data_IF_093677032025
#
_entry.id   IF_093677032025
#
_cell.length_a   1.000
_cell.length_b   1.000
_cell.length_c   1.000
_cell.angle_alpha   90.00
_cell.angle_beta   90.00
_cell.angle_gamma   90.00
#
_symmetry.space_group_name_H-M   'P 1'
#
loop_
_entity.id
_entity.type
_entity.pdbx_description
1 polymer ?
#
# COMPACT_ATOMS: atom_id res chain seq x y z
N UNK A 1 18.61 -11.36 47.05
CA UNK A 1 19.78 -11.11 46.13
C UNK A 1 19.38 -11.42 44.76
N UNK A 2 18.88 -12.97 44.89
CA UNK A 2 18.35 -13.64 43.38
C UNK A 2 17.36 -13.31 43.16
N UNK A 3 16.34 -12.35 43.72
CA UNK A 3 15.15 -11.34 43.19
C UNK A 3 15.52 -10.00 42.39
N UNK A 4 16.45 -9.48 43.00
CA UNK A 4 16.73 -8.38 42.23
C UNK A 4 17.52 -8.43 40.45
N UNK A 5 18.52 -9.87 41.12
CA UNK A 5 18.80 -10.07 39.76
C UNK A 5 17.86 -10.54 38.37
N UNK A 6 16.81 -11.56 38.73
CA UNK A 6 15.96 -11.58 38.10
C UNK A 6 14.81 -10.52 37.48
N UNK A 7 14.83 -9.29 38.28
CA UNK A 7 14.25 -8.04 37.96
C UNK A 7 15.18 -7.04 37.39
N UNK A 8 16.20 -7.04 37.27
CA UNK A 8 17.12 -6.72 36.47
C UNK A 8 17.28 -7.10 35.04
N UNK A 9 17.29 -8.53 34.76
CA UNK A 9 17.51 -9.35 33.43
C UNK A 9 15.46 -9.24 32.73
N UNK A 10 14.72 -9.21 33.49
CA UNK A 10 13.54 -8.41 32.85
C UNK A 10 13.41 -6.79 32.09
N UNK A 11 13.99 -6.07 32.93
CA UNK A 11 14.01 -4.60 32.54
C UNK A 11 14.83 -4.38 31.19
N UNK A 12 16.04 -5.64 31.01
CA UNK A 12 17.35 -5.44 30.21
C UNK A 12 16.31 -6.06 29.15
N UNK A 13 15.67 -7.21 28.68
CA UNK A 13 14.83 -7.77 27.80
C UNK A 13 14.23 -7.02 27.00
N UNK A 14 15.08 -6.15 25.94
CA UNK A 14 14.97 -5.54 24.91
C UNK A 14 13.31 -6.08 24.06
N UNK A 15 12.45 -4.89 23.90
CA UNK A 15 10.99 -5.75 22.90
C UNK A 15 11.48 -6.29 21.68
N UNK A 16 11.22 -7.36 21.57
CA UNK A 16 11.56 -7.75 19.93
C UNK A 16 10.30 -7.30 19.30
N UNK A 17 10.62 -5.79 18.88
CA UNK A 17 9.86 -5.07 18.22
C UNK A 17 9.76 -5.53 16.98
N UNK A 18 9.04 -6.41 16.01
CA UNK A 18 9.05 -7.22 14.47
C UNK A 18 8.14 -5.66 13.77
N UNK A 19 8.56 -5.06 12.87
CA UNK A 19 8.12 -4.08 11.51
C UNK A 19 7.67 -4.66 10.64
N UNK A 20 7.16 -5.88 10.81
CA UNK A 20 5.94 -6.54 9.41
C UNK A 20 5.27 -5.98 9.67
N UNK A 21 4.79 -5.25 7.90
CA UNK A 21 3.43 -4.82 7.87
C UNK A 21 2.09 -5.45 8.41
N UNK A 22 1.27 -4.46 9.14
CA UNK A 22 0.15 -5.63 10.07
C UNK A 22 -1.41 -4.97 9.32
N UNK A 23 -1.02 -4.28 8.56
CA UNK A 23 -2.14 -3.85 7.77
C UNK A 23 -2.28 -4.51 6.56
N UNK A 24 -3.58 -5.79 6.84
CA UNK A 24 -3.86 -6.96 6.12
C UNK A 24 -4.80 -6.65 4.32
N UNK A 25 -5.34 -4.99 4.80
CA UNK A 25 -5.71 -4.36 3.64
C UNK A 25 -5.07 -4.17 2.80
N UNK A 26 -3.91 -3.32 2.96
CA UNK A 26 -2.89 -2.96 2.28
C UNK A 26 -2.07 -3.54 1.41
N UNK A 27 -1.81 -5.20 1.92
CA UNK A 27 -1.05 -5.77 1.52
C UNK A 27 -1.92 -6.71 0.55
N UNK A 28 -3.19 -7.09 0.32
CA UNK A 28 -4.44 -7.62 -0.26
C UNK A 28 -4.50 -6.72 -1.66
N UNK A 29 -4.52 -5.04 -1.51
CA UNK A 29 -4.38 -3.86 -2.51
C UNK A 29 -3.28 -3.95 -3.33
N UNK A 30 -2.05 -4.61 -2.75
CA UNK A 30 -0.55 -4.71 -3.06
C UNK A 30 -0.52 -6.22 -4.27
N UNK A 31 -1.19 -6.88 -3.49
CA UNK A 31 -0.70 -8.26 -3.74
C UNK A 31 -2.01 -8.69 -5.35
N UNK A 32 -3.00 -8.32 -4.84
CA UNK A 32 -4.23 -8.59 -5.62
C UNK A 32 -3.61 -8.04 -7.18
N UNK A 33 -3.49 -7.09 -7.60
CA UNK A 33 -3.25 -6.77 -8.77
C UNK A 33 -1.99 -7.27 -9.45
N UNK A 34 -0.93 -7.49 -8.85
CA UNK A 34 0.19 -8.52 -9.33
C UNK A 34 0.02 -10.07 -9.37
N UNK A 35 -1.02 -11.12 -8.88
CA UNK A 35 -1.15 -11.88 -8.83
C UNK A 35 -2.59 -11.74 -9.98
N UNK A 36 -3.08 -10.73 -10.04
CA UNK A 36 -4.13 -10.76 -11.36
C UNK A 36 -3.19 -10.70 -12.97
N UNK A 37 -2.17 -9.95 -12.63
CA UNK A 37 -0.93 -9.45 -14.00
C UNK A 37 -0.74 -10.76 -14.42
N UNK A 38 -0.20 -11.61 -13.90
CA UNK A 38 0.74 -12.39 -13.61
C UNK A 38 -0.24 -13.51 -14.26
N UNK A 39 -1.26 -13.83 -13.62
CA UNK A 39 -2.05 -14.83 -14.53
C UNK A 39 -2.58 -14.45 -15.75
N UNK A 40 -2.98 -13.52 -16.30
CA UNK A 40 -3.04 -13.17 -17.80
C UNK A 40 -1.83 -12.91 -18.59
N UNK A 41 -1.12 -12.74 -17.96
CA UNK A 41 0.25 -12.31 -19.11
C UNK A 41 0.89 -13.79 -19.62
N UNK A 42 0.30 -14.67 -18.76
CA UNK A 42 0.86 -16.63 -18.68
C UNK A 42 2.03 -16.61 -18.67
N UNK A 43 3.03 -15.98 -18.23
CA UNK A 43 4.18 -16.15 -18.08
C UNK A 43 4.93 -15.56 -17.16
N UNK A 44 6.16 -16.31 -16.72
CA UNK A 44 7.08 -15.99 -15.50
C UNK A 44 7.95 -15.87 -15.64
N UNK A 45 8.34 -14.23 -15.29
CA UNK A 45 9.70 -13.91 -15.18
C UNK A 45 10.62 -13.45 -13.55
N UNK A 46 11.96 -13.72 -13.63
CA UNK A 46 12.27 -13.27 -12.94
C UNK A 46 12.16 -11.95 -12.31
N UNK A 47 11.90 -11.11 -13.48
CA UNK A 47 11.51 -9.75 -13.01
C UNK A 47 10.27 -9.58 -12.27
N UNK A 48 8.67 -10.22 -12.58
CA UNK A 48 8.25 -9.96 -11.69
C UNK A 48 8.21 -10.54 -9.86
N UNK A 49 9.11 -11.32 -9.86
CA UNK A 49 9.71 -11.60 -8.09
C UNK A 49 10.35 -10.42 -7.69
N UNK A 50 11.45 -9.75 -8.98
CA UNK A 50 11.92 -8.72 -8.32
C UNK A 50 10.67 -7.58 -7.89
N UNK A 51 9.93 -7.39 -8.85
CA UNK A 51 9.04 -6.54 -8.92
C UNK A 51 7.94 -6.77 -7.59
N UNK A 52 7.90 -7.89 -7.17
CA UNK A 52 6.78 -8.01 -6.07
C UNK A 52 7.54 -7.52 -4.59
N UNK A 53 8.53 -7.84 -4.79
CA UNK A 53 9.54 -8.11 -3.62
C UNK A 53 9.57 -6.94 -2.66
N UNK A 54 10.09 -5.66 -4.89
CA UNK A 54 10.57 -4.35 -4.15
C UNK A 54 9.10 -3.46 -3.76
N UNK A 55 8.02 -3.89 -4.74
CA UNK A 55 6.30 -3.63 -4.06
C UNK A 55 6.75 -3.82 -2.44
N UNK A 56 6.73 -5.15 -2.70
CA UNK A 56 6.52 -5.53 -0.80
C UNK A 56 7.62 -4.65 0.87
N UNK A 57 8.72 -4.28 -0.43
CA UNK A 57 9.66 -3.92 0.72
C UNK A 57 9.44 -2.00 0.61
N UNK A 58 8.71 -1.72 -0.12
CA UNK A 58 8.51 -0.36 -0.04
C UNK A 58 7.10 -0.36 0.98
N UNK A 59 6.07 -1.26 0.70
CA UNK A 59 5.41 -0.98 1.85
C UNK A 59 5.67 -0.90 3.12
N UNK A 60 6.85 -2.28 3.62
CA UNK A 60 7.17 -2.52 4.43
C UNK A 60 7.90 -1.72 5.50
N UNK A 61 8.78 -1.09 4.44
CA UNK A 61 9.69 0.13 4.91
C UNK A 61 8.75 1.74 5.56
N UNK A 62 7.88 1.39 5.17
CA UNK A 62 6.65 2.55 6.05
C UNK A 62 6.92 2.78 7.23
N UNK A 63 6.29 1.94 8.01
CA UNK A 63 6.11 1.68 9.32
C UNK A 63 7.42 1.91 10.19
N UNK A 64 8.97 1.54 10.25
CA UNK A 64 10.00 2.06 10.46
C UNK A 64 10.54 3.12 9.98
N UNK A 65 9.84 3.49 8.93
CA UNK A 65 10.18 5.47 8.45
C UNK A 65 9.52 6.24 8.78
N UNK A 66 8.19 5.89 9.55
CA UNK A 66 7.11 6.57 10.20
C UNK A 66 7.81 6.79 11.71
N UNK A 67 7.96 5.79 12.29
CA UNK A 67 8.88 5.68 13.61
C UNK A 67 9.76 6.69 13.46
N UNK A 68 10.84 6.20 12.77
CA UNK A 68 12.09 6.86 12.51
C UNK A 68 11.95 8.55 12.08
N UNK A 69 11.28 9.10 11.48
CA UNK A 69 10.68 10.63 10.92
C UNK A 69 9.74 11.10 12.21
N UNK A 70 8.86 10.22 13.20
CA UNK A 70 8.46 11.16 14.30
C UNK A 70 9.44 11.34 15.41
N UNK A 71 9.99 10.27 15.92
CA UNK A 71 11.18 10.59 16.67
C UNK A 71 11.95 11.82 16.31
N UNK A 72 12.32 12.10 14.95
CA UNK A 72 13.66 12.71 14.33
C UNK A 72 12.77 14.58 14.26
N UNK A 73 10.95 14.72 14.19
CA UNK A 73 10.82 15.76 13.65
C UNK A 73 9.74 15.93 14.93
N UNK A 74 9.06 15.58 15.57
CA UNK A 74 8.11 15.78 16.61
C UNK A 74 8.57 15.35 17.90
N UNK A 75 9.28 14.37 18.37
CA UNK A 75 9.72 14.13 19.80
C UNK A 75 10.87 14.39 19.99
N UNK A 76 11.91 14.77 18.92
CA UNK A 76 13.12 15.18 19.12
C UNK A 76 13.75 14.37 20.08
N UNK A 77 13.49 13.25 20.55
CA UNK A 77 14.26 12.18 21.38
C UNK A 77 14.09 10.69 20.95
N UNK A 78 15.32 10.15 20.92
CA UNK A 78 15.53 8.81 20.64
C UNK A 78 14.40 7.69 21.45
N UNK A 79 13.91 6.65 21.46
CA UNK A 79 13.49 5.55 22.36
C UNK A 79 14.06 4.58 21.60
N UNK A 80 13.73 3.39 23.07
CA UNK A 80 14.10 1.89 22.62
C UNK A 80 14.15 1.44 21.52
N UNK A 81 13.25 1.48 21.10
CA UNK A 81 12.59 1.06 19.44
C UNK A 81 13.73 1.41 18.17
N UNK A 82 14.01 2.67 18.47
CA UNK A 82 14.56 3.42 17.46
C UNK A 82 15.94 2.82 16.37
N UNK A 83 16.92 1.85 17.33
CA UNK A 83 17.99 0.87 16.64
C UNK A 83 17.14 -0.19 16.35
N UNK A 84 15.78 -0.91 16.53
CA UNK A 84 15.19 -2.05 15.96
C UNK A 84 14.52 -0.99 14.80
N UNK A 85 13.77 0.21 14.51
CA UNK A 85 13.59 0.57 13.39
C UNK A 85 14.20 0.56 12.58
N UNK A 86 15.77 1.28 12.77
CA UNK A 86 16.34 1.45 11.94
C UNK A 86 17.01 0.26 10.91
N UNK A 87 17.53 -0.99 11.66
CA UNK A 87 17.79 -2.14 11.02
C UNK A 87 16.40 -2.31 10.27
N UNK A 88 15.30 -2.43 10.13
CA UNK A 88 14.32 -2.73 9.60
C UNK A 88 14.15 -2.35 8.59
N UNK A 89 14.17 -0.66 8.64
CA UNK A 89 14.06 0.33 7.55
C UNK A 89 15.57 0.02 6.75
N UNK A 90 17.03 -0.14 7.14
CA UNK A 90 17.98 -0.38 6.51
C UNK A 90 17.64 -1.84 5.65
N UNK A 91 16.76 -3.09 6.28
CA UNK A 91 16.90 -4.34 5.66
C UNK A 91 15.91 -4.20 4.67
N UNK A 92 14.58 -3.00 4.31
CA UNK A 92 13.91 -3.25 3.52
C UNK A 92 14.08 -2.01 2.13
N UNK A 93 15.65 -1.18 2.93
CA UNK A 93 16.08 -0.47 1.82
C UNK A 93 17.19 -1.45 0.87
N UNK A 94 17.78 -2.08 1.64
CA UNK A 94 18.78 -3.12 1.09
C UNK A 94 17.50 -3.81 0.11
N UNK A 95 16.44 -4.49 0.62
CA UNK A 95 15.95 -5.32 -0.53
C UNK A 95 15.31 -4.31 -1.72
N UNK A 96 14.75 -3.36 -1.46
CA UNK A 96 14.48 -2.33 -2.78
C UNK A 96 15.81 -2.26 -3.34
N UNK A 97 17.02 -2.31 -2.86
CA UNK A 97 18.32 -1.42 -3.93
C UNK A 97 18.57 -2.72 -4.61
N UNK A 98 18.51 -3.90 -4.09
CA UNK A 98 19.14 -5.50 -4.86
C UNK A 98 17.73 -5.47 -5.97
N UNK A 99 15.89 -5.39 -5.63
CA UNK A 99 15.38 -5.51 -6.31
C UNK A 99 15.62 -4.86 -7.44
N UNK A 100 15.77 -3.33 -7.21
CA UNK A 100 16.12 -2.12 -8.69
C UNK A 100 17.38 -2.70 -9.14
N UNK A 101 18.25 -3.15 -8.76
CA UNK A 101 19.32 -3.52 -9.75
C UNK A 101 19.11 -4.61 -10.70
N UNK A 102 17.74 -5.73 -10.34
CA UNK A 102 17.63 -6.72 -11.06
C UNK A 102 16.66 -5.73 -12.25
N UNK A 103 15.62 -5.21 -11.73
CA UNK A 103 15.06 -4.53 -12.33
C UNK A 103 15.83 -3.42 -13.78
N UNK A 104 17.02 -2.68 -13.29
CA UNK A 104 17.44 -2.06 -14.36
C UNK A 104 18.27 -3.03 -15.32
N UNK A 105 17.88 -4.26 -15.43
CA UNK A 105 18.66 -5.14 -16.39
C UNK A 105 17.75 -5.40 -17.11
N UNK A 106 16.32 -5.68 -16.81
CA UNK A 106 14.81 -5.97 -17.96
C UNK A 106 13.79 -4.55 -18.03
N UNK A 107 14.00 -3.68 -17.64
CA UNK A 107 13.24 -2.28 -16.97
C UNK A 107 13.91 -1.36 -18.44
N UNK A 108 13.38 -0.20 -19.09
CA UNK A 108 13.98 0.74 -19.76
C UNK A 108 13.84 1.88 -18.24
N UNK A 109 16.00 2.36 -18.95
CA UNK A 109 15.74 3.30 -17.34
C UNK A 109 14.83 4.58 -17.23
N UNK A 110 14.53 4.94 -18.54
CA UNK A 110 12.93 6.09 -18.04
C UNK A 110 12.02 5.03 -17.09
N UNK A 111 11.22 4.17 -17.25
CA UNK A 111 10.50 3.78 -16.12
C UNK A 111 11.00 3.40 -15.01
N UNK A 112 12.15 3.24 -14.64
CA UNK A 112 12.98 2.99 -13.39
C UNK A 112 12.74 4.21 -12.32
N UNK A 113 12.96 5.51 -13.26
CA UNK A 113 13.63 6.70 -12.94
C UNK A 113 12.06 6.89 -12.42
N UNK A 114 10.87 7.11 -13.60
CA UNK A 114 9.68 7.48 -13.60
C UNK A 114 8.66 6.58 -12.22
N UNK A 115 8.91 5.45 -11.77
CA UNK A 115 8.77 4.81 -10.61
C UNK A 115 8.97 5.12 -9.81
N UNK A 116 10.44 5.14 -9.38
CA UNK A 116 11.31 5.20 -8.44
C UNK A 116 11.20 6.59 -7.43
N UNK A 117 10.75 7.59 -8.51
CA UNK A 117 10.31 9.14 -8.15
C UNK A 117 8.70 8.70 -7.90
N UNK A 118 7.82 8.11 -8.47
CA UNK A 118 6.65 8.10 -7.75
C UNK A 118 6.35 7.63 -6.17
N UNK A 119 7.41 6.46 -5.99
CA UNK A 119 7.48 5.97 -4.68
C UNK A 119 8.13 6.72 -3.75
N UNK A 120 8.88 7.57 -4.26
CA UNK A 120 9.43 8.47 -3.35
C UNK A 120 8.75 9.62 -3.25
N UNK A 121 8.32 10.22 -3.69
CA UNK A 121 7.33 11.05 -3.86
C UNK A 121 5.99 11.03 -3.03
N UNK A 122 5.44 9.47 -3.29
CA UNK A 122 4.02 8.95 -2.19
C UNK A 122 4.82 9.21 -1.18
N UNK A 123 6.10 8.21 -0.73
CA UNK A 123 6.78 7.68 0.96
C UNK A 123 6.79 9.04 1.55
N UNK A 124 7.34 10.31 0.80
CA UNK A 124 7.12 11.73 1.36
C UNK A 124 6.09 12.29 1.82
N UNK A 125 5.03 11.40 1.04
CA UNK A 125 3.59 12.58 1.53
C UNK A 125 2.65 11.69 2.62
N UNK A 126 3.14 10.44 2.60
CA UNK A 126 2.76 9.31 3.62
C UNK A 126 3.07 9.48 5.15
N UNK A 127 4.62 9.99 4.69
CA UNK A 127 5.54 10.61 5.86
C UNK A 127 4.66 11.75 6.49
N UNK A 128 4.30 12.76 5.65
CA UNK A 128 3.76 14.22 6.14
C UNK A 128 2.99 14.11 6.57
N UNK A 129 1.87 13.30 5.86
CA UNK A 129 0.61 12.62 6.75
C UNK A 129 0.54 12.20 7.68
N UNK A 130 0.75 11.34 8.11
CA UNK A 130 1.25 10.26 9.10
C UNK A 130 1.93 11.13 10.07
N UNK A 131 2.90 12.28 10.04
CA UNK A 131 3.26 12.75 11.39
C UNK A 131 2.41 14.13 11.42
N UNK A 132 1.66 14.52 10.63
CA UNK A 132 0.22 15.38 10.84
C UNK A 132 -0.92 14.50 11.83
N UNK A 133 -0.80 12.78 11.85
CA UNK A 133 -1.83 12.70 11.78
C UNK A 133 -3.33 12.32 11.30
N UNK A 134 -3.08 12.72 10.08
CA UNK A 134 -4.11 13.11 8.81
C UNK A 134 -4.07 11.31 8.45
N UNK A 135 -3.45 10.48 8.29
CA UNK A 135 -3.55 9.09 7.83
C UNK A 135 -4.87 8.33 8.06
N UNK A 136 -5.81 8.81 8.75
CA UNK A 136 -7.35 8.82 9.12
C UNK A 136 -8.20 9.16 7.83
N UNK A 137 -7.59 10.17 7.05
CA UNK A 137 -8.65 11.17 6.23
C UNK A 137 -8.97 9.82 5.18
N UNK A 138 -10.35 10.29 4.16
CA UNK A 138 -10.67 8.53 3.25
C UNK A 138 -9.80 9.00 2.37
N UNK A 139 -9.10 10.52 2.03
CA UNK A 139 -9.04 11.19 0.84
C UNK A 139 -7.42 10.46 0.78
N UNK A 140 -6.70 10.29 2.10
CA UNK A 140 -5.57 9.89 1.98
C UNK A 140 -5.20 8.10 1.29
N UNK A 141 -6.19 7.65 2.15
CA UNK A 141 -6.71 6.12 1.95
C UNK A 141 -6.84 5.68 0.51
N UNK A 142 -7.65 6.48 -0.25
CA UNK A 142 -7.83 6.61 -2.02
C UNK A 142 -6.75 6.86 -2.52
N UNK A 143 -6.09 7.76 -1.72
CA UNK A 143 -5.00 7.87 -2.82
C UNK A 143 -4.10 7.05 -2.59
N UNK A 144 -3.55 6.22 -1.22
CA UNK A 144 -2.64 5.08 -0.69
C UNK A 144 -3.68 3.80 -1.59
N UNK A 145 -5.11 3.73 -1.65
CA UNK A 145 -4.74 2.32 -2.22
C UNK A 145 -4.87 2.51 -3.99
N UNK A 146 -4.65 3.41 -4.81
CA UNK A 146 -4.38 3.62 -6.09
C UNK A 146 -3.03 3.87 -6.12
N UNK A 147 -1.97 4.44 -5.20
CA UNK A 147 -1.15 3.59 -5.80
C UNK A 147 -0.67 2.61 -5.44
N UNK A 148 -1.05 1.55 -4.24
CA UNK A 148 -1.08 0.25 -3.98
C UNK A 148 -1.17 -0.54 -5.14
N UNK A 149 -2.41 -0.10 -5.84
CA UNK A 149 -2.97 -1.20 -7.00
C UNK A 149 -2.02 -0.34 -8.43
N UNK A 150 -1.56 -0.15 -8.62
CA UNK A 150 -0.13 0.70 -9.52
C UNK A 150 0.79 -0.58 -9.28
N UNK A 151 0.97 -1.12 -8.79
CA UNK A 151 1.74 -2.50 -8.64
C UNK A 151 1.39 -3.17 -9.23
N UNK A 152 0.17 -3.34 -10.59
CA UNK A 152 -0.59 -3.66 -11.59
C UNK A 152 0.62 -3.66 -13.10
N UNK A 153 1.01 -2.41 -13.02
CA UNK A 153 1.59 -1.58 -14.10
C UNK A 153 2.59 -1.97 -13.81
N UNK A 154 3.71 -2.03 -12.91
CA UNK A 154 4.70 -2.49 -12.57
C UNK A 154 5.03 -4.03 -12.75
N UNK A 155 3.91 -4.73 -12.31
CA UNK A 155 4.02 -6.38 -12.97
C UNK A 155 4.00 -6.33 -14.41
N UNK A 156 3.01 -5.70 -14.58
CA UNK A 156 2.77 -6.06 -16.17
C UNK A 156 3.97 -5.42 -17.27
N UNK A 157 4.80 -4.09 -16.54
CA UNK A 157 6.02 -3.79 -17.40
C UNK A 157 6.95 -5.12 -17.29
N UNK A 158 6.84 -5.58 -15.89
CA UNK A 158 7.86 -6.83 -15.90
C UNK A 158 7.95 -8.31 -16.57
N UNK A 159 6.48 -8.19 -17.03
CA UNK A 159 6.19 -9.68 -17.86
C UNK A 159 5.97 -9.48 -19.24
N UNK A 160 5.91 -8.21 -19.73
CA UNK A 160 5.60 -8.23 -20.86
C UNK A 160 6.85 -6.90 -21.34
N UNK A 161 7.75 -6.49 -20.74
CA UNK A 161 8.31 -5.26 -21.31
C UNK A 161 8.24 -4.12 -21.66
N UNK A 162 6.65 -3.95 -21.11
CA UNK A 162 5.91 -2.39 -21.79
C UNK A 162 4.22 -2.47 -20.92
N UNK A 163 3.98 -0.88 -20.88
CA UNK A 163 2.72 -1.10 -20.25
C UNK A 163 1.83 -1.08 -21.56
N UNK A 164 1.38 -2.29 -21.74
CA UNK A 164 0.02 -2.77 -22.65
C UNK A 164 -1.14 -1.86 -22.62
N UNK A 165 -2.01 -1.35 -22.80
CA UNK A 165 -3.28 -0.88 -22.89
C UNK A 165 -4.17 -1.82 -21.90
N UNK A 166 -4.14 -2.62 -22.06
CA UNK A 166 -4.93 -3.75 -21.22
C UNK A 166 -4.52 -3.22 -19.64
N UNK A 167 -3.59 -3.14 -19.30
CA UNK A 167 -2.84 -2.88 -17.98
C UNK A 167 -3.01 -1.52 -17.47
N UNK A 168 -3.48 -0.58 -18.20
CA UNK A 168 -4.01 0.70 -17.87
C UNK A 168 -5.87 0.14 -17.16
N UNK A 169 -6.11 -0.38 -17.72
CA UNK A 169 -7.50 -0.30 -17.77
C UNK A 169 -7.47 -1.50 -16.62
N UNK A 170 -6.88 -2.51 -16.02
CA UNK A 170 -6.87 -3.29 -15.33
C UNK A 170 -6.49 -2.71 -14.08
N UNK A 171 -5.47 -1.80 -13.70
CA UNK A 171 -4.96 -0.72 -12.53
C UNK A 171 -6.53 -0.02 -12.54
N UNK A 172 -6.96 0.49 -13.57
CA UNK A 172 -7.87 1.55 -13.24
C UNK A 172 -9.19 0.37 -12.29
N UNK A 173 -9.60 -0.64 -13.17
CA UNK A 173 -10.56 -1.20 -12.13
C UNK A 173 -10.32 -1.63 -10.80
N UNK A 174 -8.88 -2.05 -10.50
CA UNK A 174 -8.14 -2.35 -9.23
C UNK A 174 -8.35 -1.02 -8.31
N UNK A 175 -7.95 -0.08 -8.43
CA UNK A 175 -8.16 1.43 -8.31
C UNK A 175 -9.77 1.75 -7.58
N UNK A 176 -10.92 1.64 -8.68
CA UNK A 176 -11.99 1.82 -8.28
C UNK A 176 -12.48 0.66 -7.16
N UNK A 177 -12.01 -0.73 -7.32
CA UNK A 177 -12.73 -1.21 -6.49
C UNK A 177 -12.02 -1.07 -4.88
N UNK A 178 -10.74 -0.87 -4.92
CA UNK A 178 -10.54 -0.98 -3.75
C UNK A 178 -11.03 0.41 -2.96
N UNK A 179 -11.09 1.64 -3.90
CA UNK A 179 -11.99 3.38 -3.72
C UNK A 179 -13.19 2.61 -2.84
N UNK A 180 -14.04 2.22 -3.78
CA UNK A 180 -15.29 1.33 -3.70
C UNK A 180 -15.52 0.71 -2.14
N UNK A 181 -14.48 -0.33 -1.40
CA UNK A 181 -14.23 -0.98 -0.82
C UNK A 181 -14.10 -0.24 0.58
N UNK A 182 -13.00 1.20 0.31
CA UNK A 182 -12.65 2.38 1.33
C UNK A 182 -14.10 3.01 1.87
N UNK A 183 -14.56 3.25 0.82
CA UNK A 183 -16.04 4.12 1.07
C UNK A 183 -16.81 3.48 1.58
N UNK A 184 -17.73 2.12 1.66
CA UNK A 184 -17.83 1.55 1.84
C UNK A 184 -17.79 0.92 3.72
N UNK A 185 -16.34 0.69 3.91
CA UNK A 185 -16.13 0.60 5.13
C UNK A 185 -15.68 2.02 6.14
N UNK A 186 -15.61 3.04 5.75
CA UNK A 186 -16.01 4.43 5.86
C UNK A 186 -17.81 4.75 6.08
N UNK A 187 -18.20 4.28 5.43
CA UNK A 187 -20.03 4.31 5.29
C UNK A 187 -20.25 3.38 6.44
N UNK A 188 -20.14 2.20 6.88
CA UNK A 188 -20.07 1.19 7.86
C UNK A 188 -19.81 1.80 9.11
N UNK A 189 -18.62 2.15 9.18
CA UNK A 189 -17.99 2.61 10.69
C UNK A 189 -18.93 4.09 11.30
N UNK A 190 -18.97 4.67 9.73
CA UNK A 190 -19.67 6.26 10.59
C UNK A 190 -21.43 5.19 10.47
N UNK A 191 -21.88 4.91 10.29
CA UNK A 191 -23.28 3.89 10.58
C UNK A 191 -23.20 3.59 11.67
N UNK A 192 -22.27 2.59 12.19
CA UNK A 192 -22.32 2.18 13.69
C UNK A 192 -21.89 3.40 14.94
N UNK A 193 -21.15 4.50 14.19
CA UNK A 193 -21.06 5.53 15.52
C UNK A 193 -21.80 6.65 15.48
N UNK A 194 -23.31 6.53 14.72
CA UNK A 194 -24.41 7.15 14.63
C UNK A 194 -25.53 6.40 15.54
N UNK A 195 -25.43 4.73 15.25
CA UNK A 195 -26.27 3.75 16.05
C UNK A 195 -26.18 3.68 17.13
N UNK A 196 -25.03 4.58 17.63
CA UNK A 196 -25.08 4.86 18.93
C UNK A 196 -25.33 6.25 20.17
N UNK A 197 -25.74 7.23 18.54
CA UNK A 197 -25.83 8.51 19.21
C UNK A 197 -26.83 9.12 18.59
N UNK A 198 -27.79 8.66 17.42
CA UNK A 198 -29.00 9.49 16.62
C UNK A 198 -29.09 9.18 15.01
N UNK A 199 -30.53 9.55 14.77
CA UNK A 199 -30.89 8.43 13.36
C UNK A 199 -30.63 9.63 11.91
N UNK A 200 -29.29 10.55 12.34
CA UNK A 200 -29.14 10.97 11.35
C UNK A 200 -28.08 10.31 10.53
N UNK A 201 -27.46 9.07 10.39
CA UNK A 201 -26.54 8.26 10.46
C UNK A 201 -27.53 7.14 9.30
N UNK A 202 -28.72 7.04 8.89
CA UNK A 202 -29.34 6.18 7.77
C UNK A 202 -29.19 6.96 6.70
N UNK A 203 -29.14 8.12 6.66
CA UNK A 203 -29.07 9.16 5.40
C UNK A 203 -27.64 8.95 5.28
N UNK A 204 -26.12 8.83 5.55
CA UNK A 204 -25.23 9.22 5.22
C UNK A 204 -24.96 7.72 5.02
N UNK A 205 -24.76 6.40 5.73
CA UNK A 205 -25.10 4.96 5.00
C UNK A 205 -25.75 5.05 3.86
N UNK A 206 -26.93 5.69 3.67
CA UNK A 206 -27.69 5.38 1.96
C UNK A 206 -26.71 6.00 0.80
N UNK A 207 -26.21 7.48 1.09
CA UNK A 207 -24.91 7.94 0.12
C UNK A 207 -23.80 7.36 -0.09
N UNK A 208 -23.19 6.88 0.92
CA UNK A 208 -21.86 6.43 0.81
C UNK A 208 -22.39 4.75 -0.12
N UNK A 209 -23.44 4.25 0.17
CA UNK A 209 -23.40 3.02 -0.30
C UNK A 209 -23.99 3.16 -1.41
N UNK A 210 -24.76 4.28 -2.03
CA UNK A 210 -25.07 4.49 -3.50
C UNK A 210 -24.33 5.12 -4.32
N UNK A 211 -22.76 5.86 -3.38
CA UNK A 211 -21.71 6.21 -4.50
C UNK A 211 -20.42 5.22 -4.28
N UNK A 212 -20.91 4.25 -3.32
CA UNK A 212 -19.82 2.81 -3.74
C UNK A 212 -20.94 2.07 -4.88
N UNK A 213 -21.93 2.20 -4.85
CA UNK A 213 -21.99 0.88 -6.37
C UNK A 213 -22.78 1.49 -7.61
N UNK A 214 -22.35 3.20 -7.47
CA UNK A 214 -22.35 3.89 -8.72
C UNK A 214 -20.52 3.42 -9.49
N UNK A 215 -19.46 3.46 -8.23
CA UNK A 215 -18.28 3.35 -8.73
C UNK A 215 -18.52 2.18 -9.45
N UNK A 216 -18.83 1.00 -8.78
CA UNK A 216 -19.08 -0.56 -8.97
C UNK A 216 -19.77 -0.37 -10.43
N UNK A 217 -20.57 0.33 -10.68
CA UNK A 217 -21.57 0.24 -11.56
C UNK A 217 -20.62 0.66 -13.06
N UNK A 218 -20.15 1.94 -12.89
CA UNK A 218 -19.07 2.66 -13.87
C UNK A 218 -18.25 1.72 -13.99
N UNK A 219 -17.76 1.16 -13.04
CA UNK A 219 -16.33 0.20 -13.42
C UNK A 219 -16.74 -1.51 -14.67
N UNK A 220 -18.33 -1.87 -14.22
CA UNK A 220 -18.67 -2.81 -14.63
C UNK A 220 -18.89 -2.42 -16.08
N UNK A 221 -19.64 -1.21 -16.24
CA UNK A 221 -19.83 -0.21 -17.99
C UNK A 221 -18.59 0.00 -18.37
N UNK A 222 -17.21 0.16 -17.86
CA UNK A 222 -16.00 0.28 -18.54
C UNK A 222 -15.58 -0.82 -18.86
N UNK A 223 -15.88 -1.88 -18.50
CA UNK A 223 -15.58 -3.25 -18.24
C UNK A 223 -16.13 -3.99 -19.72
N UNK A 224 -17.46 -3.77 -19.43
CA UNK A 224 -18.06 -4.39 -20.38
C UNK A 224 -17.80 -3.63 -22.13
N UNK A 225 -17.79 -2.43 -22.32
CA UNK A 225 -17.39 -1.51 -23.18
C UNK A 225 -16.20 -2.26 -23.71
N UNK A 226 -14.86 -2.03 -22.70
CA UNK A 226 -13.52 -2.72 -23.27
C UNK A 226 -13.78 -3.98 -23.71
N UNK A 227 -14.30 -4.90 -23.26
CA UNK A 227 -14.51 -6.02 -23.57
C UNK A 227 -14.96 -6.57 -25.12
N UNK A 228 -16.40 -5.32 -25.38
CA UNK A 228 -16.48 -5.81 -26.54
C UNK A 228 -15.76 -4.85 -27.63
N UNK A 229 -14.40 -3.93 -27.33
CA UNK A 229 -13.80 -3.94 -27.89
C UNK A 229 -12.90 -4.58 -28.61
N UNK A 230 -12.64 -5.80 -28.04
CA UNK A 230 -11.10 -6.40 -28.08
C UNK A 230 -11.70 -7.97 -28.77
N UNK A 231 -12.95 -8.09 -28.53
CA UNK A 231 -13.84 -9.03 -29.92
C UNK A 231 -13.81 -8.39 -31.41
N UNK A 232 -13.42 -7.27 -31.66
CA UNK A 232 -13.60 -6.55 -33.15
C UNK A 232 -11.74 -7.06 -32.95
#
# INVERSE_FOLDING_TARGET
MREQANTNKAKNARPNVSFLPREHGATAMLLTPIISVAILAREWRWSELATLAAAFAALAAKDPMVVLARQRFVWKQSHSETAAAARWFAGWVACLILSGLVLLITWPLKAIILMGLGVGVFSALAIAVNVKNHQRSTLFQIASAVALTSSSLATCLSATGAIAPWCWWLWSLMAMQATAGILVVHARLDARIAARGTAIASDQFRRAAQVSLGVLFCAAVIAAILRRGWIS
#
